data_IF_527768723403
#
_entry.id   IF_527768723403
#
_cell.length_a   1.000
_cell.length_b   1.000
_cell.length_c   1.000
_cell.angle_alpha   90.00
_cell.angle_beta   90.00
_cell.angle_gamma   90.00
#
_symmetry.space_group_name_H-M   'P 1'
#
loop_
_entity.id
_entity.type
_entity.pdbx_description
1 polymer ?
#
# COMPACT_ATOMS: atom_id res chain seq x y z
N UNK A 1 -28.35 3.51 -0.29
CA UNK A 1 -26.82 4.83 -0.77
C UNK A 1 -25.29 3.88 0.03
N UNK A 2 -25.66 3.70 1.53
CA UNK A 2 -24.44 3.20 2.36
C UNK A 2 -23.76 1.81 1.88
N UNK A 3 -23.86 1.18 1.12
CA UNK A 3 -22.83 0.16 0.25
C UNK A 3 -21.63 0.38 -0.04
N UNK A 4 -21.17 1.66 -0.97
CA UNK A 4 -20.53 1.92 -1.74
C UNK A 4 -19.07 2.83 -1.21
N UNK A 5 -19.35 3.63 0.19
CA UNK A 5 -18.59 3.68 1.15
C UNK A 5 -18.25 2.97 2.06
N UNK A 6 -18.78 1.97 2.43
CA UNK A 6 -19.05 1.03 3.23
C UNK A 6 -17.45 -0.19 2.39
N UNK A 7 -17.92 -0.56 1.03
CA UNK A 7 -17.32 -1.25 0.49
C UNK A 7 -15.55 -0.61 0.13
N UNK A 8 -15.59 0.93 -0.14
CA UNK A 8 -14.31 1.68 -0.29
C UNK A 8 -13.60 1.80 1.35
N UNK A 9 -14.59 1.80 2.65
CA UNK A 9 -13.45 1.42 3.59
C UNK A 9 -12.95 -0.07 3.85
N UNK A 10 -13.69 -0.65 3.47
CA UNK A 10 -13.26 -2.05 3.26
C UNK A 10 -11.92 -2.29 2.13
N UNK A 11 -11.86 -1.86 1.30
CA UNK A 11 -10.49 -1.43 0.19
C UNK A 11 -9.38 -0.76 0.33
N UNK A 12 -9.48 0.15 1.31
CA UNK A 12 -8.93 0.92 2.14
C UNK A 12 -8.00 -0.47 3.55
N UNK A 13 -9.23 -0.96 4.27
CA UNK A 13 -8.19 -1.80 5.07
C UNK A 13 -7.55 -2.96 4.34
N UNK A 14 -7.43 -3.11 3.33
CA UNK A 14 -7.23 -4.36 2.64
C UNK A 14 -5.53 -3.55 2.13
N UNK A 15 -5.40 -2.43 1.61
CA UNK A 15 -4.68 -1.66 0.74
C UNK A 15 -3.69 -1.11 1.64
N UNK A 16 -3.99 -0.93 2.98
CA UNK A 16 -3.54 -0.60 4.80
C UNK A 16 -2.52 -1.89 4.89
N UNK A 17 -3.36 -2.84 4.78
CA UNK A 17 -2.66 -4.56 5.36
C UNK A 17 -1.22 -4.73 4.07
N UNK A 18 -1.98 -4.54 3.03
CA UNK A 18 -0.59 -4.98 1.92
C UNK A 18 0.26 -3.97 1.99
N UNK A 19 0.04 -2.62 2.28
CA UNK A 19 1.14 -1.61 2.42
C UNK A 19 2.21 -1.90 3.43
N UNK A 20 1.44 -2.37 4.71
CA UNK A 20 2.64 -3.26 5.89
C UNK A 20 3.16 -4.27 5.41
N UNK A 21 2.49 -5.36 4.90
CA UNK A 21 3.07 -6.51 4.33
C UNK A 21 4.45 -5.90 3.06
N UNK A 22 4.39 -5.42 2.36
CA UNK A 22 5.40 -4.28 1.56
C UNK A 22 6.74 -4.08 2.28
N UNK A 23 6.38 -2.74 3.55
CA UNK A 23 7.38 -2.22 4.26
C UNK A 23 8.19 -3.46 4.64
N UNK A 24 7.12 -4.42 5.33
CA UNK A 24 8.23 -5.42 6.34
C UNK A 24 9.06 -6.55 5.09
N UNK A 25 8.48 -6.75 3.84
CA UNK A 25 9.24 -7.27 3.16
C UNK A 25 10.53 -6.24 2.45
N UNK A 26 10.46 -5.23 1.86
CA UNK A 26 11.53 -4.45 1.79
C UNK A 26 12.42 -4.73 2.88
N UNK A 27 12.16 -4.24 4.59
CA UNK A 27 13.31 -4.32 5.36
C UNK A 27 14.08 -5.43 5.49
N UNK A 28 13.44 -6.90 5.37
CA UNK A 28 13.55 -7.78 5.29
C UNK A 28 14.50 -7.96 3.97
N UNK A 29 14.42 -7.43 2.90
CA UNK A 29 15.25 -7.72 1.78
C UNK A 29 16.68 -6.69 1.66
N UNK A 30 16.31 -5.28 2.58
CA UNK A 30 17.23 -4.41 2.94
C UNK A 30 18.40 -4.75 3.86
N UNK A 31 17.90 -6.20 5.01
CA UNK A 31 18.88 -6.91 5.55
C UNK A 31 19.10 -7.74 5.05
N UNK A 32 18.88 -9.06 4.01
CA UNK A 32 19.71 -9.62 3.69
C UNK A 32 20.68 -8.93 2.57
N UNK A 33 20.04 -7.44 1.79
CA UNK A 33 21.54 -6.82 0.93
C UNK A 33 22.77 -6.93 1.61
N UNK A 34 22.02 -6.20 3.00
CA UNK A 34 23.42 -5.87 4.10
C UNK A 34 24.19 -7.43 3.68
N UNK A 35 23.63 -8.23 4.11
CA UNK A 35 24.24 -9.39 4.29
C UNK A 35 25.14 -9.96 2.53
N UNK A 36 25.56 -8.83 1.89
CA UNK A 36 25.74 -9.50 0.39
C UNK A 36 25.19 -10.07 -0.24
N UNK A 37 23.55 -10.89 0.38
CA UNK A 37 22.82 -11.44 -1.02
C UNK A 37 22.11 -11.12 -2.15
N UNK A 38 21.77 -11.50 -2.87
CA UNK A 38 22.01 -10.95 -4.52
C UNK A 38 20.21 -11.07 -4.28
N UNK A 39 19.69 -9.67 -3.63
CA UNK A 39 18.30 -9.53 -3.78
C UNK A 39 17.96 -8.02 -4.12
N UNK A 40 18.38 -7.48 -5.24
CA UNK A 40 18.25 -6.25 -5.74
C UNK A 40 17.29 -6.33 -6.41
N UNK A 41 17.29 -7.28 -7.53
CA UNK A 41 16.09 -7.53 -8.63
C UNK A 41 14.75 -7.55 -8.07
N UNK A 42 14.76 -8.36 -6.40
CA UNK A 42 13.66 -8.21 -5.83
C UNK A 42 13.18 -7.21 -4.64
N UNK A 43 14.24 -6.43 -4.36
CA UNK A 43 14.12 -5.17 -3.68
C UNK A 43 13.36 -4.14 -4.44
N UNK A 44 13.82 -4.10 -5.72
CA UNK A 44 13.76 -3.16 -6.89
C UNK A 44 12.04 -3.38 -6.65
N UNK A 45 11.32 -4.53 -7.41
CA UNK A 45 10.43 -4.92 -7.52
C UNK A 45 9.12 -4.72 -6.57
N UNK A 46 9.77 -4.76 -5.34
CA UNK A 46 8.57 -4.03 -4.10
C UNK A 46 8.75 -3.03 -3.48
N UNK A 47 9.83 -2.39 -3.89
CA UNK A 47 9.91 -0.64 -3.72
C UNK A 47 8.77 -0.05 -4.75
N UNK A 48 8.65 -0.41 -5.87
CA UNK A 48 7.70 -0.42 -7.34
C UNK A 48 5.78 -0.48 -6.92
N UNK A 49 6.16 -1.72 -6.41
CA UNK A 49 4.57 -2.42 -5.79
C UNK A 49 4.17 -1.38 -4.20
N UNK A 50 5.47 -0.82 -3.67
CA UNK A 50 4.89 0.06 -2.44
C UNK A 50 4.50 1.06 -2.50
N UNK A 51 5.11 1.57 -3.88
CA UNK A 51 4.84 2.98 -4.43
C UNK A 51 3.61 2.91 -4.84
N UNK A 52 3.27 1.97 -5.51
CA UNK A 52 1.51 1.67 -6.21
C UNK A 52 0.64 1.72 -5.46
N UNK A 53 0.44 0.97 -4.34
CA UNK A 53 -0.03 0.77 -3.12
C UNK A 53 -0.61 2.15 -2.37
N UNK A 54 0.47 3.08 -2.37
CA UNK A 54 0.48 4.07 -1.63
C UNK A 54 0.25 5.12 -2.22
N UNK A 55 0.21 5.23 -3.83
CA UNK A 55 -0.86 5.89 -4.75
C UNK A 55 -2.29 5.59 -4.68
N UNK A 56 -2.86 4.35 -4.71
CA UNK A 56 -4.15 3.57 -4.16
C UNK A 56 -4.69 4.06 -2.93
N UNK A 57 -4.13 4.16 -1.98
CA UNK A 57 -4.49 4.50 -0.53
C UNK A 57 -4.55 5.61 -0.45
N UNK A 58 -4.26 6.71 -0.95
CA UNK A 58 -4.06 8.32 -1.36
C UNK A 58 -5.50 8.30 -2.18
N UNK A 59 -5.34 7.75 -2.87
CA UNK A 59 -6.71 7.95 -3.82
C UNK A 59 -8.44 7.14 -3.34
N UNK A 60 -8.09 6.11 -2.54
CA UNK A 60 -9.34 5.75 -1.42
C UNK A 60 -9.43 6.87 -0.29
N UNK A 61 -8.53 7.41 0.28
CA UNK A 61 -8.47 8.56 1.28
C UNK A 61 -9.22 9.25 0.92
N UNK A 62 -8.85 10.22 -0.59
CA UNK A 62 -9.31 11.03 -1.26
C UNK A 62 -10.76 11.16 -1.08
N UNK A 63 -11.49 9.79 -2.46
CA UNK A 63 -12.68 10.13 -2.48
C UNK A 63 -13.70 9.40 -0.99
N UNK A 64 -13.18 8.71 -0.35
CA UNK A 64 -13.86 8.59 0.80
C UNK A 64 -13.99 9.78 1.52
N UNK A 65 -13.35 11.10 1.72
CA UNK A 65 -13.15 12.28 1.90
C UNK A 65 -14.06 13.57 1.25
N UNK A 66 -14.14 13.18 0.09
CA UNK A 66 -15.22 14.05 -0.66
C UNK A 66 -16.51 13.81 -0.99
N UNK A 67 -16.63 12.23 -0.55
CA UNK A 67 -18.06 11.50 -0.35
C UNK A 67 -18.57 11.98 1.35
N UNK A 68 -17.72 12.65 2.19
CA UNK A 68 -17.73 12.97 3.24
C UNK A 68 -18.71 14.30 3.53
N UNK A 69 -18.23 15.09 2.77
CA UNK A 69 -18.20 16.85 2.22
C UNK A 69 -18.41 16.42 1.36
N UNK A 70 -19.61 16.80 0.30
CA UNK A 70 -20.36 17.18 -0.92
C UNK A 70 -20.25 18.17 -0.84
N UNK A 71 -19.56 19.42 -1.62
CA UNK A 71 -19.28 20.69 -2.20
C UNK A 71 -20.85 21.21 -2.31
#
# INVERSE_FOLDING_TARGET
MESGIKLLKRRLDVVKKQKEYLILEEAKLVRMARQKKKVAHKLERVKREKFRILAEEAKLLRVIKQSAKPA
#
